data_IF_391585074859
#
_entry.id   IF_391585074859
#
_cell.length_a   1.000
_cell.length_b   1.000
_cell.length_c   1.000
_cell.angle_alpha   90.00
_cell.angle_beta   90.00
_cell.angle_gamma   90.00
#
_symmetry.space_group_name_H-M   'P 1'
#
loop_
_entity.id
_entity.type
_entity.pdbx_description
1 polymer ?
#
# COMPACT_ATOMS: atom_id res chain seq x y z
N UNK A 1 3.17 -19.78 -28.93
CA UNK A 1 2.36 -18.49 -28.64
C UNK A 1 3.40 -17.58 -28.11
N UNK A 2 3.74 -16.84 -29.29
CA UNK A 2 4.68 -15.67 -29.03
C UNK A 2 4.67 -14.55 -28.13
N UNK A 3 5.05 -14.09 -27.36
CA UNK A 3 4.37 -12.87 -26.09
C UNK A 3 4.99 -11.88 -26.93
N UNK A 4 3.47 -11.44 -27.06
CA UNK A 4 3.88 -9.76 -27.87
C UNK A 4 4.99 -9.23 -27.23
N UNK A 5 5.91 -8.69 -27.92
CA UNK A 5 7.01 -7.36 -27.92
C UNK A 5 6.37 -6.31 -26.29
N UNK A 6 5.37 -5.82 -26.49
CA UNK A 6 4.79 -4.76 -25.67
C UNK A 6 4.98 -5.36 -24.49
N UNK A 7 4.50 -6.91 -24.06
CA UNK A 7 4.64 -7.63 -22.99
C UNK A 7 5.77 -7.83 -22.23
N UNK A 8 6.82 -8.11 -22.95
CA UNK A 8 8.03 -8.15 -22.27
C UNK A 8 8.65 -6.33 -22.13
N UNK A 9 8.06 -5.96 -22.78
CA UNK A 9 9.46 -3.97 -22.56
C UNK A 9 8.00 -3.89 -21.53
N UNK A 10 6.73 -4.43 -20.98
CA UNK A 10 6.51 -3.86 -19.74
C UNK A 10 7.03 -4.76 -18.60
N UNK A 11 7.29 -6.49 -18.97
CA UNK A 11 8.05 -6.77 -17.90
C UNK A 11 9.58 -6.68 -17.57
N UNK A 12 10.07 -5.87 -18.58
CA UNK A 12 11.29 -5.42 -18.33
C UNK A 12 11.56 -3.56 -17.31
N UNK A 13 10.70 -3.50 -17.35
CA UNK A 13 10.70 -1.69 -16.45
C UNK A 13 10.93 -1.99 -14.79
N UNK A 14 11.58 -1.43 -14.04
CA UNK A 14 12.47 -1.52 -12.64
C UNK A 14 10.56 -1.03 -12.16
N UNK A 15 10.91 -1.75 -11.18
CA UNK A 15 9.65 -1.66 -10.39
C UNK A 15 9.86 -0.08 -10.08
N UNK A 16 8.52 0.84 -10.09
CA UNK A 16 8.25 1.90 -9.63
C UNK A 16 8.77 2.19 -8.15
N UNK A 17 9.35 3.02 -7.73
CA UNK A 17 9.90 3.87 -6.22
C UNK A 17 8.93 3.59 -5.32
N UNK A 18 9.32 2.39 -3.84
CA UNK A 18 8.37 2.29 -2.88
C UNK A 18 7.33 3.25 -2.24
N UNK A 19 7.85 4.56 -2.55
CA UNK A 19 6.94 5.81 -2.46
C UNK A 19 5.80 6.02 -3.21
N UNK A 20 6.06 5.70 -4.68
CA UNK A 20 4.71 5.99 -5.89
C UNK A 20 3.79 4.45 -5.81
N UNK A 21 4.73 3.40 -5.34
CA UNK A 21 3.56 2.20 -5.40
C UNK A 21 2.77 2.50 -4.11
N UNK A 22 3.10 3.35 -2.84
CA UNK A 22 2.49 3.26 -1.63
C UNK A 22 0.67 4.50 -2.07
N UNK A 23 1.78 6.02 -2.63
CA UNK A 23 1.09 6.78 -3.09
C UNK A 23 -0.60 6.01 -3.95
N UNK A 24 -0.05 5.51 -4.77
CA UNK A 24 -1.12 4.66 -5.93
C UNK A 24 -1.94 3.92 -5.18
N UNK A 25 -1.32 3.04 -4.22
CA UNK A 25 -2.13 2.23 -3.35
C UNK A 25 -3.38 3.09 -2.42
N UNK A 26 -2.26 3.86 -1.51
CA UNK A 26 -3.22 4.83 -0.71
C UNK A 26 -5.00 5.50 -1.87
N UNK A 27 -4.29 5.86 -3.13
CA UNK A 27 -5.78 6.57 -3.72
C UNK A 27 -6.40 5.82 -3.89
N UNK A 28 -5.97 4.93 -4.19
CA UNK A 28 -6.92 3.36 -5.56
C UNK A 28 -7.56 2.76 -4.56
N UNK A 29 -7.73 2.46 -3.31
CA UNK A 29 -7.72 1.71 -2.44
C UNK A 29 -8.29 2.14 -0.95
N UNK A 30 -7.22 3.05 -0.60
CA UNK A 30 -7.77 3.57 0.74
C UNK A 30 -8.63 4.91 0.86
N UNK A 31 -8.59 5.89 -0.35
CA UNK A 31 -8.87 6.97 0.14
C UNK A 31 -10.24 7.57 0.11
N UNK A 32 -11.21 6.15 -1.07
CA UNK A 32 -12.76 5.65 -0.88
C UNK A 32 -13.29 4.98 0.58
N UNK A 33 -12.54 4.54 1.07
CA UNK A 33 -13.11 3.94 2.28
C UNK A 33 -13.70 4.87 3.32
N UNK A 34 -14.65 3.99 3.98
CA UNK A 34 -15.12 4.53 4.85
C UNK A 34 -14.41 4.15 6.27
N UNK A 35 -13.41 3.29 6.07
CA UNK A 35 -12.79 2.69 7.73
C UNK A 35 -12.11 1.71 7.34
N UNK A 36 -11.15 1.11 7.94
CA UNK A 36 -10.39 0.30 8.32
C UNK A 36 -11.31 -1.26 7.96
N UNK A 37 -12.31 -1.36 8.82
CA UNK A 37 -13.03 -2.60 8.32
C UNK A 37 -13.21 -3.02 7.04
N UNK A 38 -13.75 -2.01 6.30
CA UNK A 38 -14.00 -1.57 4.91
C UNK A 38 -12.72 -2.05 3.73
N UNK A 39 -11.35 -1.20 4.25
CA UNK A 39 -10.03 -1.79 3.40
C UNK A 39 -9.97 -3.25 4.41
N UNK A 40 -10.10 -4.06 5.46
CA UNK A 40 -10.07 -5.44 5.11
C UNK A 40 -10.97 -6.36 4.59
N UNK A 41 -11.92 -6.12 4.85
CA UNK A 41 -12.71 -7.14 3.30
C UNK A 41 -12.49 -6.76 1.88
N UNK A 42 -12.10 -5.55 1.76
CA UNK A 42 -11.76 -5.37 0.23
C UNK A 42 -10.19 -6.14 0.08
N UNK A 43 -9.58 -5.85 0.72
CA UNK A 43 -7.97 -6.70 1.01
C UNK A 43 -8.10 -8.06 1.17
N UNK A 44 -9.32 -8.73 1.75
CA UNK A 44 -9.50 -9.86 1.83
C UNK A 44 -10.01 -11.15 0.89
N UNK A 45 -10.96 -10.07 -0.46
CA UNK A 45 -11.69 -10.38 -1.66
C UNK A 45 -10.56 -10.25 -2.78
N UNK A 46 -9.24 -9.36 -2.35
CA UNK A 46 -7.91 -9.10 -3.38
C UNK A 46 -7.40 -10.67 -3.24
N UNK A 47 -6.97 -10.79 -2.36
CA UNK A 47 -5.72 -11.98 -1.53
C UNK A 47 -6.39 -12.94 -1.72
N UNK A 48 -8.05 -13.94 -2.21
CA UNK A 48 -8.58 -14.68 -2.28
C UNK A 48 -8.21 -14.60 -3.97
N UNK A 49 -8.49 -13.45 -4.50
CA UNK A 49 -8.22 -13.45 -6.10
C UNK A 49 -6.49 -12.97 -6.62
N UNK A 50 -5.91 -12.63 -5.92
CA UNK A 50 -4.47 -12.30 -6.18
C UNK A 50 -3.25 -11.77 -5.23
N UNK A 51 -3.25 -13.02 -3.99
CA UNK A 51 -2.62 -13.25 -2.89
C UNK A 51 -1.56 -12.03 -3.61
N UNK A 52 -0.68 -12.31 -4.61
CA UNK A 52 0.81 -11.91 -4.80
C UNK A 52 0.69 -10.41 -4.93
N UNK A 53 -0.49 -9.66 -5.20
CA UNK A 53 -0.69 -8.61 -5.19
C UNK A 53 -0.93 -7.75 -4.32
N UNK A 54 -1.65 -8.39 -3.41
CA UNK A 54 -1.89 -7.94 -2.14
C UNK A 54 -0.24 -8.05 -0.69
N UNK A 55 0.51 -8.90 -0.88
CA UNK A 55 2.06 -9.33 -0.72
C UNK A 55 2.46 -7.90 -0.78
N UNK A 56 2.44 -7.89 -2.21
CA UNK A 56 3.24 -6.42 -2.87
C UNK A 56 3.28 -5.25 -1.81
N UNK A 57 1.92 -5.12 -1.86
CA UNK A 57 1.28 -3.67 -0.95
C UNK A 57 2.51 -3.38 0.38
N UNK A 58 2.06 -4.57 0.95
CA UNK A 58 2.69 -4.65 2.37
C UNK A 58 4.18 -4.69 2.44
N UNK A 59 4.75 -5.16 1.31
CA UNK A 59 6.43 -5.13 1.10
C UNK A 59 6.54 -3.18 0.43
N UNK A 60 5.79 -3.02 -0.43
CA UNK A 60 6.36 -1.60 -0.27
C UNK A 60 5.97 -0.79 0.43
N UNK A 61 5.23 -1.11 1.50
CA UNK A 61 4.94 0.01 3.08
C UNK A 61 5.94 -0.21 3.51
N UNK A 62 6.50 -1.23 3.83
CA UNK A 62 7.40 -1.81 4.81
C UNK A 62 8.58 -1.26 4.27
N UNK A 63 9.38 -1.48 2.80
CA UNK A 63 10.53 -1.05 2.06
C UNK A 63 10.71 0.63 2.40
N UNK A 64 9.48 1.45 2.09
CA UNK A 64 9.25 2.51 2.29
C UNK A 64 9.43 3.00 4.20
N UNK A 65 8.64 2.20 4.84
CA UNK A 65 9.43 2.63 6.34
C UNK A 65 10.90 2.24 6.29
N UNK A 66 11.46 1.15 5.86
CA UNK A 66 12.82 1.34 6.24
C UNK A 66 13.71 2.00 5.78
N UNK A 67 12.95 2.61 4.32
CA UNK A 67 14.12 3.66 3.63
C UNK A 67 13.17 5.06 3.79
N UNK A 68 12.98 5.81 4.83
CA UNK A 68 11.95 6.99 5.06
C UNK A 68 12.18 7.98 4.13
N UNK A 69 11.39 8.79 3.54
CA UNK A 69 11.61 9.41 2.46
C UNK A 69 12.11 11.07 3.21
N UNK A 70 12.24 12.27 2.87
CA UNK A 70 12.54 13.32 3.26
C UNK A 70 11.37 13.92 4.13
N UNK A 71 11.98 13.96 5.60
CA UNK A 71 10.94 14.54 6.67
C UNK A 71 10.12 15.66 5.62
N UNK A 72 8.28 15.84 6.48
CA UNK A 72 7.36 16.20 6.00
C UNK A 72 7.21 15.40 4.70
N UNK A 73 6.79 14.16 4.21
CA UNK A 73 6.49 13.79 3.19
C UNK A 73 5.58 13.07 3.67
N UNK A 74 5.88 12.24 4.37
CA UNK A 74 4.72 10.79 4.98
C UNK A 74 3.48 11.53 5.18
N UNK A 75 3.31 12.63 6.04
CA UNK A 75 2.14 12.78 6.60
C UNK A 75 1.55 13.92 5.71
N UNK A 76 1.36 14.70 4.81
CA UNK A 76 1.03 14.66 3.71
C UNK A 76 0.03 13.61 2.37
N UNK A 77 1.10 12.83 2.49
CA UNK A 77 1.01 11.46 1.37
C UNK A 77 -0.58 10.90 2.56
N UNK A 78 -0.46 10.62 3.16
CA UNK A 78 -1.43 10.05 4.36
C UNK A 78 -3.06 11.08 4.16
N UNK A 79 -2.54 12.00 4.21
CA UNK A 79 -3.66 13.02 4.21
C UNK A 79 -4.04 13.27 2.59
N UNK A 80 -3.64 13.54 1.98
CA UNK A 80 -4.00 13.67 0.65
C UNK A 80 -4.22 12.47 -0.42
N UNK A 81 -3.24 11.60 -0.50
CA UNK A 81 -3.04 10.28 -1.44
C UNK A 81 -4.08 9.37 -0.43
N UNK A 82 -4.12 9.23 0.79
CA UNK A 82 -5.19 8.65 1.59
C UNK A 82 -5.99 8.64 2.18
N UNK A 83 -6.44 10.36 1.89
CA UNK A 83 -8.03 11.06 2.15
C UNK A 83 -7.86 10.63 3.81
N UNK A 84 -7.12 10.44 4.83
CA UNK A 84 -7.21 9.79 5.84
C UNK A 84 -6.39 11.03 6.69
N UNK A 85 -7.49 11.49 7.56
CA UNK A 85 -7.06 12.38 9.01
C UNK A 85 -6.78 11.78 10.00
N UNK A 86 -5.66 11.94 10.33
CA UNK A 86 -4.54 11.87 11.43
C UNK A 86 -4.56 12.14 12.78
N UNK A 87 -4.57 11.92 14.29
CA UNK A 87 -4.83 12.59 15.44
C UNK A 87 -3.84 14.53 15.33
N UNK A 88 -2.49 13.37 14.92
CA UNK A 88 -1.20 14.40 14.51
C UNK A 88 -0.75 14.96 13.01
N UNK A 89 -1.84 15.69 12.53
CA UNK A 89 -2.19 15.21 10.93
C UNK A 89 -0.77 16.52 10.18
N UNK A 90 0.28 17.13 10.92
CA UNK A 90 1.73 17.45 10.68
C UNK A 90 2.76 16.75 10.93
N UNK A 91 3.10 15.36 11.76
CA UNK A 91 3.49 13.99 12.21
C UNK A 91 3.73 12.85 11.33
N UNK A 92 5.16 12.79 10.30
CA UNK A 92 6.01 11.75 9.83
C UNK A 92 5.60 10.73 10.56
N UNK A 93 5.90 10.90 11.97
CA UNK A 93 6.44 9.55 12.78
C UNK A 93 4.64 9.14 13.21
N UNK A 94 3.44 9.89 13.13
CA UNK A 94 2.46 9.30 13.02
C UNK A 94 1.64 8.78 11.87
N UNK A 95 2.29 9.27 10.82
CA UNK A 95 1.98 9.31 8.80
C UNK A 95 2.55 7.72 9.61
N UNK A 96 4.05 7.36 9.51
CA UNK A 96 4.74 6.58 10.05
C UNK A 96 3.92 4.85 10.54
N UNK A 97 3.89 5.31 11.61
CA UNK A 97 2.80 4.34 12.83
C UNK A 97 1.55 3.85 11.95
N UNK A 98 1.10 5.13 11.52
CA UNK A 98 -0.48 4.59 10.67
C UNK A 98 0.18 3.83 9.63
N UNK A 99 0.74 4.14 8.94
CA UNK A 99 1.30 2.93 7.40
C UNK A 99 2.08 1.39 8.28
N UNK A 100 2.40 1.38 9.14
CA UNK A 100 3.01 0.10 9.66
C UNK A 100 1.84 -0.24 10.43
N UNK A 101 0.49 -0.02 11.10
CA UNK A 101 -0.48 -0.37 11.24
C UNK A 101 -1.22 -1.30 9.94
N UNK A 102 -1.40 -0.18 8.83
CA UNK A 102 -1.91 -0.97 7.69
C UNK A 102 -1.30 -1.94 6.93
N UNK A 103 0.26 -1.69 7.16
CA UNK A 103 1.46 -3.00 6.17
C UNK A 103 0.70 -4.29 7.64
N UNK A 104 0.74 -4.20 8.85
CA UNK A 104 0.60 -5.28 9.97
C UNK A 104 -0.85 -5.83 9.72
N UNK A 105 -2.09 -4.85 9.33
CA UNK A 105 -3.52 -5.61 8.98
C UNK A 105 -3.57 -6.03 7.51
N UNK A 106 -2.58 -5.86 6.31
CA UNK A 106 -2.39 -7.02 5.03
C UNK A 106 -1.61 -7.91 5.05
N UNK A 107 -0.90 -8.11 6.28
CA UNK A 107 -0.17 -9.69 6.51
C UNK A 107 -1.36 -9.86 7.40
N UNK A 108 -2.23 -9.55 8.09
CA UNK A 108 -3.13 -10.52 8.96
C UNK A 108 -4.55 -10.92 7.73
N UNK A 109 -4.67 -10.06 6.92
CA UNK A 109 -5.45 -10.65 6.03
C UNK A 109 -4.65 -12.11 4.83
N UNK A 110 -3.43 -11.49 4.66
CA UNK A 110 -2.54 -12.91 4.09
C UNK A 110 -2.51 -13.93 4.95
N UNK A 111 -2.17 -14.11 6.01
CA UNK A 111 -2.60 -15.20 7.14
C UNK A 111 -3.29 -15.94 7.22
N UNK A 112 -5.00 -15.26 6.92
CA UNK A 112 -5.81 -15.45 7.19
C UNK A 112 -6.65 -16.32 6.27
N UNK A 113 -5.94 -16.03 5.15
CA UNK A 113 -6.34 -16.59 3.47
C UNK A 113 -5.63 -17.75 3.59
N UNK A 114 -4.38 -18.23 4.22
CA UNK A 114 -3.80 -19.00 3.69
C UNK A 114 -4.09 -20.74 4.50
N UNK A 115 -5.23 -20.22 5.26
CA UNK A 115 -6.03 -21.33 6.00
C UNK A 115 -7.18 -22.27 5.49
#
# INVERSE_FOLDING_TARGET
>A
MEVPEILRARASQPAPPALEQVRSFLRGYIADSDGLDEVRTELTRMAEINRETVRRKAVAIETLLADPPPPGTLAPMVAVDGNWVLDDETSDAAAAAWLADLASLIREVLDSTDR
#
